data_IF_581182754688
#
_entry.id   IF_581182754688
#
_cell.length_a   1.000
_cell.length_b   1.000
_cell.length_c   1.000
_cell.angle_alpha   90.00
_cell.angle_beta   90.00
_cell.angle_gamma   90.00
#
_symmetry.space_group_name_H-M   'P 1'
#
loop_
_entity.id
_entity.type
_entity.pdbx_description
1 polymer ?
#
# COMPACT_ATOMS: atom_id res chain seq x y z
N UNK A 1 -13.84 -3.01 -5.29
CA UNK A 1 -13.01 -2.94 -3.97
C UNK A 1 -12.33 -4.40 -3.40
N UNK A 2 -10.64 -4.31 -4.14
CA UNK A 2 -10.27 -5.44 -4.11
C UNK A 2 -9.12 -5.74 -2.53
N UNK A 3 -8.59 -6.52 -2.20
CA UNK A 3 -7.48 -6.97 -1.06
C UNK A 3 -5.93 -6.57 -2.16
N UNK A 4 -6.28 -7.61 -3.17
CA UNK A 4 -5.14 -8.32 -4.01
C UNK A 4 -5.35 -7.53 -5.54
N UNK A 5 -4.10 -7.33 -5.99
CA UNK A 5 -4.51 -6.83 -7.57
C UNK A 5 -4.24 -8.17 -7.83
N UNK A 6 -5.15 -7.81 -9.77
CA UNK A 6 -5.17 -8.66 -10.97
C UNK A 6 -4.01 -8.86 -11.46
N UNK A 7 -3.80 -9.96 -11.75
CA UNK A 7 -2.38 -10.44 -12.98
C UNK A 7 -2.17 -9.06 -13.94
N UNK A 8 -3.53 -8.55 -14.70
CA UNK A 8 -3.63 -7.59 -15.33
C UNK A 8 -2.92 -6.39 -14.59
N UNK A 9 -3.09 -5.68 -13.82
CA UNK A 9 -2.65 -4.93 -12.48
C UNK A 9 -1.39 -4.77 -12.32
N UNK A 10 -1.11 -6.25 -12.14
CA UNK A 10 0.59 -6.25 -11.67
C UNK A 10 1.50 -6.50 -13.00
N UNK A 11 1.03 -7.12 -14.20
CA UNK A 11 1.71 -6.43 -15.77
C UNK A 11 1.72 -5.05 -16.13
N UNK A 12 0.57 -4.47 -15.57
CA UNK A 12 0.71 -2.84 -15.80
C UNK A 12 1.65 -1.96 -15.15
N UNK A 13 1.75 -2.51 -13.56
CA UNK A 13 2.86 -1.90 -13.40
C UNK A 13 4.12 -2.45 -13.76
N UNK A 14 4.37 -3.28 -13.92
CA UNK A 14 5.80 -4.13 -14.76
C UNK A 14 5.99 -3.82 -16.21
N UNK A 15 5.23 -2.64 -16.72
CA UNK A 15 5.66 -2.17 -17.82
C UNK A 15 6.06 -1.23 -17.73
N UNK A 16 6.06 -0.21 -16.70
CA UNK A 16 6.59 0.95 -16.38
C UNK A 16 7.81 1.45 -16.64
N UNK A 17 8.67 2.25 -16.69
CA UNK A 17 10.37 2.37 -16.45
C UNK A 17 10.66 2.32 -14.94
N UNK A 18 11.53 1.01 -15.23
CA UNK A 18 12.25 0.80 -13.86
C UNK A 18 13.47 1.92 -13.31
N UNK A 19 13.51 3.05 -14.64
CA UNK A 19 14.29 3.71 -14.15
C UNK A 19 14.03 5.03 -13.04
N UNK A 20 12.23 4.87 -12.93
CA UNK A 20 11.95 5.97 -12.46
C UNK A 20 11.13 5.17 -11.26
N UNK A 21 11.21 6.58 -10.56
CA UNK A 21 10.24 6.52 -9.22
C UNK A 21 8.83 6.52 -9.30
N UNK A 22 8.22 5.25 -8.66
CA UNK A 22 7.13 5.35 -8.61
C UNK A 22 6.57 5.51 -7.08
N UNK A 23 5.10 5.93 -6.63
CA UNK A 23 4.55 6.50 -5.64
C UNK A 23 3.25 5.79 -5.88
N UNK A 24 3.04 4.57 -4.44
CA UNK A 24 2.28 3.53 -4.70
C UNK A 24 1.15 4.60 -3.42
N UNK A 25 0.01 5.05 -4.67
CA UNK A 25 -1.60 5.41 -4.02
C UNK A 25 -2.30 4.88 -2.98
N UNK A 26 -2.99 4.75 -2.15
CA UNK A 26 -3.54 3.83 -1.00
C UNK A 26 -4.52 4.21 -0.45
N UNK A 27 -5.55 4.22 -1.07
CA UNK A 27 -7.03 4.64 -0.14
C UNK A 27 -7.19 3.32 1.04
N UNK A 28 -7.79 3.70 2.37
CA UNK A 28 -7.74 2.36 2.74
C UNK A 28 -9.36 2.63 3.59
N UNK A 29 -9.57 1.24 3.58
CA UNK A 29 -10.97 1.18 4.28
C UNK A 29 -10.77 0.09 5.35
N UNK A 30 -10.98 0.31 6.97
CA UNK A 30 -10.44 -0.92 7.64
C UNK A 30 -11.62 -1.38 7.78
N UNK A 31 -11.16 -2.78 8.25
CA UNK A 31 -12.40 -3.26 9.11
C UNK A 31 -11.69 -4.08 10.87
N UNK A 32 -10.55 -3.90 10.68
CA UNK A 32 -9.31 -3.86 11.82
C UNK A 32 -8.34 -2.48 12.01
N UNK A 33 -8.42 -1.88 12.64
CA UNK A 33 -7.20 -0.84 12.59
C UNK A 33 -5.92 -0.97 12.98
N UNK A 34 -5.97 -1.87 14.44
CA UNK A 34 -5.35 -2.15 15.35
C UNK A 34 -4.36 -3.05 14.36
N UNK A 35 -4.79 -4.40 13.82
CA UNK A 35 -4.49 -4.91 12.83
C UNK A 35 -3.26 -4.28 11.77
N UNK A 36 -4.15 -3.04 11.16
CA UNK A 36 -3.78 -2.55 10.46
C UNK A 36 -1.99 -1.48 10.48
N UNK A 37 -2.25 -1.33 11.85
CA UNK A 37 -1.54 -0.81 12.39
C UNK A 37 -0.03 -0.95 12.67
N UNK A 38 -0.84 -2.62 13.40
CA UNK A 38 0.91 -3.55 13.27
C UNK A 38 1.43 -3.48 11.82
N UNK A 39 0.71 -4.38 10.65
CA UNK A 39 0.91 -4.12 9.18
C UNK A 39 2.02 -3.36 9.23
N UNK A 40 1.79 -2.03 9.47
CA UNK A 40 2.38 -0.70 9.09
C UNK A 40 3.71 -0.65 9.80
N UNK A 41 3.45 -0.66 10.98
CA UNK A 41 5.15 -0.69 11.99
C UNK A 41 5.82 -1.81 11.66
N UNK A 42 5.49 -2.73 11.06
CA UNK A 42 6.49 -4.23 10.56
C UNK A 42 6.99 -3.86 8.93
N UNK A 43 6.03 -3.26 8.44
CA UNK A 43 6.51 -2.73 6.87
C UNK A 43 7.41 -1.10 6.89
N UNK A 44 7.06 -0.55 8.25
CA UNK A 44 7.94 0.23 8.43
C UNK A 44 9.71 0.26 9.06
N UNK A 45 9.69 -1.25 9.06
CA UNK A 45 10.69 -1.66 9.92
C UNK A 45 11.67 -2.41 8.38
N UNK A 46 11.07 -2.95 7.40
CA UNK A 46 12.16 -3.50 6.20
C UNK A 46 11.95 -2.24 5.20
N UNK A 47 10.84 -1.33 4.66
CA UNK A 47 10.71 -0.54 3.95
C UNK A 47 12.12 0.31 3.46
N UNK A 48 13.09 0.46 4.10
CA UNK A 48 14.26 1.30 3.65
C UNK A 48 15.31 0.23 3.11
N UNK A 49 15.01 -1.51 3.40
CA UNK A 49 15.75 -1.92 2.78
C UNK A 49 15.38 -2.26 1.00
N UNK A 50 14.49 -1.88 0.43
CA UNK A 50 13.72 -1.78 -0.49
C UNK A 50 13.76 -0.15 -1.24
N UNK A 51 14.36 0.43 -0.52
CA UNK A 51 14.38 2.10 -1.03
C UNK A 51 13.80 2.81 -1.28
N UNK A 52 12.51 2.20 0.05
CA UNK A 52 11.25 2.71 0.23
C UNK A 52 11.01 3.50 0.93
N UNK A 53 10.03 4.87 0.72
CA UNK A 53 9.59 5.69 2.59
C UNK A 53 8.14 6.35 2.07
N UNK A 54 7.66 6.34 3.58
CA UNK A 54 6.64 6.77 3.37
C UNK A 54 6.64 8.04 3.44
N UNK A 55 5.54 9.18 2.29
CA UNK A 55 5.67 10.72 1.74
C UNK A 55 4.94 11.15 2.20
N UNK A 56 3.30 10.08 2.55
CA UNK A 56 2.15 10.65 3.87
C UNK A 56 1.67 10.07 3.73
N UNK A 57 0.58 9.85 5.25
CA UNK A 57 -0.21 9.23 5.95
C UNK A 57 -0.72 9.62 6.47
N UNK A 58 -2.26 10.01 6.58
CA UNK A 58 -2.95 11.26 6.74
C UNK A 58 -4.68 10.59 7.12
N UNK A 59 -5.51 10.71 8.16
CA UNK A 59 -6.59 10.25 8.48
C UNK A 59 -7.71 11.15 7.00
N UNK A 60 -8.79 10.46 5.79
CA UNK A 60 -9.77 10.92 5.62
C UNK A 60 -10.26 11.95 6.16
N UNK A 61 -10.35 13.16 6.03
CA UNK A 61 -11.23 14.03 7.10
C UNK A 61 -13.08 14.57 6.15
N UNK A 62 -13.25 14.62 5.07
CA UNK A 62 -14.24 14.85 4.12
C UNK A 62 -14.10 14.86 2.95
N UNK A 63 -15.23 14.38 2.36
CA UNK A 63 -15.28 14.84 0.44
C UNK A 63 -15.59 16.27 0.57
N UNK A 64 -14.68 17.08 -0.42
CA UNK A 64 -15.38 18.32 -0.28
C UNK A 64 -16.11 18.42 -2.22
N UNK A 65 -15.52 17.84 -3.13
CA UNK A 65 -15.84 17.30 -4.65
C UNK A 65 -15.74 15.89 -4.62
N UNK A 66 -16.99 15.86 -5.29
CA UNK A 66 -17.16 14.42 -5.41
C UNK A 66 -18.69 13.70 -5.08
N UNK A 67 -19.28 12.76 -6.10
CA UNK A 67 -20.54 12.13 -5.61
C UNK A 67 -20.21 10.53 -5.50
N UNK A 68 -20.90 9.71 -4.30
CA UNK A 68 -20.56 8.29 -4.34
C UNK A 68 -19.25 8.19 -4.18
N UNK A 69 -18.42 8.84 -3.75
CA UNK A 69 -16.76 8.39 -3.18
C UNK A 69 -17.08 7.27 -1.95
N UNK A 70 -16.37 6.15 -2.40
CA UNK A 70 -15.93 4.91 -1.01
C UNK A 70 -15.67 5.87 0.46
N UNK A 71 -15.96 5.47 1.32
CA UNK A 71 -15.92 5.40 2.89
C UNK A 71 -14.56 5.85 2.70
N UNK A 72 -13.28 6.07 2.19
CA UNK A 72 -11.90 5.78 2.72
C UNK A 72 -12.03 6.78 3.87
N UNK A 73 -11.13 6.13 5.11
CA UNK A 73 -10.53 6.07 6.68
C UNK A 73 -9.47 6.72 6.64
N UNK A 74 -8.51 6.73 5.60
CA UNK A 74 -7.24 7.04 5.34
C UNK A 74 -6.35 7.26 4.20
N UNK A 75 -5.55 7.52 3.47
CA UNK A 75 -4.35 7.49 2.45
C UNK A 75 -3.02 7.59 3.35
N UNK A 76 -2.23 7.07 2.21
CA UNK A 76 -0.73 6.43 2.10
C UNK A 76 -0.38 6.76 1.18
N UNK A 77 0.79 7.55 0.87
CA UNK A 77 1.72 7.36 -0.15
C UNK A 77 3.26 6.91 0.27
N UNK A 78 3.32 5.73 -0.08
CA UNK A 78 4.72 5.18 -0.12
C UNK A 78 5.49 5.26 -1.69
N UNK A 79 7.18 6.06 -1.63
CA UNK A 79 7.64 5.43 -2.60
C UNK A 79 8.63 4.62 -2.58
N UNK A 80 8.69 4.76 -3.96
CA UNK A 80 10.50 3.63 -4.19
C UNK A 80 11.30 4.20 -5.15
N UNK A 81 12.52 3.54 -5.17
CA UNK A 81 13.70 4.24 -6.39
C UNK A 81 13.05 3.65 -7.75
N UNK A 82 11.80 2.41 -7.96
CA UNK A 82 11.02 1.94 -9.32
C UNK A 82 10.59 1.06 -8.46
N UNK A 83 9.39 0.13 -9.42
CA UNK A 83 8.78 -0.58 -8.99
C UNK A 83 9.31 -1.90 -8.50
N UNK A 84 10.35 -2.37 -9.39
CA UNK A 84 11.06 -3.31 -8.88
C UNK A 84 11.49 -3.76 -7.35
N UNK A 85 11.56 -2.65 -7.08
CA UNK A 85 11.63 -2.63 -5.68
C UNK A 85 10.81 -2.73 -4.83
N UNK A 86 9.28 -2.70 -5.20
CA UNK A 86 8.47 -2.74 -4.54
C UNK A 86 7.71 -4.08 -4.53
N UNK A 87 8.12 -4.77 -5.84
CA UNK A 87 7.66 -6.06 -6.19
C UNK A 87 8.95 -7.06 -5.39
N UNK A 88 9.85 -6.14 -5.25
CA UNK A 88 11.37 -7.53 -4.50
C UNK A 88 10.63 -7.45 -2.89
N UNK A 89 9.94 -6.51 -2.25
CA UNK A 89 9.45 -6.53 -0.83
C UNK A 89 8.30 -7.18 -0.80
N UNK A 90 7.60 -6.84 -1.60
CA UNK A 90 5.98 -7.73 -1.52
C UNK A 90 6.40 -9.09 -1.75
N UNK A 91 7.62 -9.79 -1.92
CA UNK A 91 7.65 -10.76 -2.43
C UNK A 91 8.86 -12.32 -1.49
N UNK A 92 9.43 -10.91 -0.72
CA UNK A 92 10.40 -11.13 0.46
C UNK A 92 9.87 -12.02 1.55
N UNK A 93 10.74 -12.77 2.06
CA UNK A 93 9.96 -13.91 3.32
C UNK A 93 9.94 -13.01 3.96
N UNK A 94 10.51 -11.57 4.42
CA UNK A 94 10.45 -11.14 5.94
C UNK A 94 8.77 -10.37 5.19
N UNK A 95 8.43 -9.83 4.22
CA UNK A 95 7.05 -8.92 3.60
C UNK A 95 5.80 -10.61 4.17
N UNK A 96 6.50 -11.42 3.61
CA UNK A 96 5.12 -12.80 3.79
C UNK A 96 4.84 -13.11 4.85
N UNK A 97 6.08 -13.16 6.05
CA UNK A 97 5.77 -13.63 7.70
C UNK A 97 4.89 -12.47 8.23
N UNK A 98 3.97 -11.22 7.66
CA UNK A 98 3.50 -10.69 8.47
C UNK A 98 2.08 -10.01 7.45
N UNK A 99 2.29 -10.27 6.11
CA UNK A 99 0.87 -9.77 5.27
C UNK A 99 -0.43 -9.69 5.51
N UNK A 100 -0.25 -10.95 6.46
CA UNK A 100 -1.56 -11.39 6.95
C UNK A 100 -2.49 -10.06 7.98
N UNK A 101 -1.54 -9.33 8.68
CA UNK A 101 -2.14 -7.94 9.10
C UNK A 101 -2.83 -7.36 8.44
N UNK A 102 -2.14 -6.80 7.34
CA UNK A 102 -2.94 -6.26 6.40
C UNK A 102 -4.08 -7.12 6.07
N UNK A 103 -4.16 -8.16 5.57
CA UNK A 103 -5.88 -8.52 5.26
C UNK A 103 -6.32 -8.78 6.60
N UNK A 104 -5.94 -8.98 7.72
CA UNK A 104 -6.91 -8.53 8.79
C UNK A 104 -7.37 -7.62 9.25
N UNK A 105 -6.21 -6.38 8.74
CA UNK A 105 -6.56 -5.02 8.93
C UNK A 105 -7.83 -4.26 8.19
N UNK A 106 -7.47 -4.62 6.62
CA UNK A 106 -8.13 -4.00 5.39
C UNK A 106 -9.55 -4.77 5.08
N UNK A 107 -10.61 -4.00 5.23
CA UNK A 107 -11.92 -3.99 4.49
C UNK A 107 -11.76 -4.12 3.03
N UNK A 108 -11.06 -3.05 2.46
CA UNK A 108 -10.04 -3.00 0.91
C UNK A 108 -9.30 -2.04 1.01
N UNK A 109 -8.92 -1.84 -0.36
CA UNK A 109 -8.21 -0.53 -0.82
C UNK A 109 -8.62 -0.43 -2.83
#
# INVERSE_FOLDING_TARGET
MSLYPTEKQVNALKAGNSNEKVVMLNLLVFKNPEAYAEYGNRVKTILPDYSGKVLFNGAFRSVLIGDDVPKFEAVLLVEYANHNKFLEMTSSEAYLGFHHFREEGLESQ
#
